data_IF_535812550564
#
_entry.id   IF_535812550564
#
_cell.length_a   1.000
_cell.length_b   1.000
_cell.length_c   1.000
_cell.angle_alpha   90.00
_cell.angle_beta   90.00
_cell.angle_gamma   90.00
#
_symmetry.space_group_name_H-M   'P 1'
#
loop_
_entity.id
_entity.type
_entity.pdbx_description
1 polymer ?
#
# COMPACT_ATOMS: atom_id res chain seq x y z
N UNK A 1 52.10 -40.19 0.14
CA UNK A 1 51.67 -38.82 0.32
C UNK A 1 52.17 -38.00 -0.31
N UNK A 2 51.34 -37.40 -0.98
CA UNK A 2 51.02 -36.56 -2.22
C UNK A 2 50.53 -35.24 -1.79
N UNK A 3 50.79 -34.22 -1.97
CA UNK A 3 50.23 -32.83 -1.53
C UNK A 3 49.94 -32.78 -2.89
N UNK A 4 48.43 -31.85 -3.02
CA UNK A 4 47.90 -31.92 -4.16
C UNK A 4 48.18 -29.85 -3.69
N UNK A 5 48.82 -29.32 -4.72
CA UNK A 5 48.51 -27.69 -4.68
C UNK A 5 47.69 -27.27 -5.51
N UNK A 6 46.13 -26.34 -4.89
CA UNK A 6 45.02 -26.00 -5.32
C UNK A 6 45.92 -24.37 -5.88
N UNK A 7 46.06 -24.06 -7.20
CA UNK A 7 46.21 -22.72 -7.89
C UNK A 7 44.79 -21.89 -8.17
N UNK A 8 45.00 -21.15 -6.59
CA UNK A 8 43.99 -20.23 -6.71
C UNK A 8 43.97 -19.10 -8.34
N UNK A 9 43.27 -18.89 -9.27
CA UNK A 9 42.94 -18.08 -10.30
C UNK A 9 42.31 -17.06 -9.79
N UNK A 10 42.81 -15.69 -9.53
CA UNK A 10 42.40 -14.22 -9.48
C UNK A 10 41.57 -14.19 -10.72
N UNK A 11 40.63 -13.36 -11.00
CA UNK A 11 39.78 -13.12 -12.23
C UNK A 11 39.92 -11.71 -11.90
N UNK A 12 40.41 -11.15 -12.78
CA UNK A 12 40.75 -9.34 -12.57
C UNK A 12 38.86 -8.78 -13.42
N UNK A 13 38.30 -8.50 -12.82
CA UNK A 13 37.28 -7.45 -13.66
C UNK A 13 37.29 -6.37 -13.86
N UNK A 14 37.65 -5.99 -15.24
CA UNK A 14 37.76 -4.53 -15.74
C UNK A 14 36.51 -3.73 -15.46
N UNK A 15 36.43 -2.86 -14.39
CA UNK A 15 35.39 -1.82 -14.88
C UNK A 15 35.29 -1.02 -16.17
N UNK A 16 34.79 -1.36 -16.85
CA UNK A 16 34.50 0.16 -18.15
C UNK A 16 33.83 0.82 -17.91
N UNK A 17 33.68 2.00 -17.67
CA UNK A 17 33.01 3.31 -17.51
C UNK A 17 32.37 3.61 -18.69
N UNK A 18 31.43 3.96 -19.19
CA UNK A 18 30.54 4.61 -19.98
C UNK A 18 30.14 5.48 -19.92
N UNK A 19 30.89 7.07 -20.17
CA UNK A 19 30.05 8.03 -19.92
C UNK A 19 29.16 8.41 -21.15
N UNK A 20 27.77 8.87 -20.17
CA UNK A 20 26.68 9.29 -21.25
C UNK A 20 26.64 10.58 -21.09
N UNK A 21 26.95 10.94 -22.82
CA UNK A 21 26.66 12.44 -22.59
C UNK A 21 25.05 12.80 -23.01
N UNK A 22 24.85 13.42 -21.89
CA UNK A 22 23.34 13.92 -22.21
C UNK A 22 23.16 15.21 -23.40
N UNK A 23 22.88 15.77 -24.61
CA UNK A 23 22.19 17.48 -24.74
C UNK A 23 21.63 17.60 -24.11
N UNK A 24 21.66 18.73 -23.59
CA UNK A 24 20.68 20.16 -23.31
C UNK A 24 19.96 20.06 -24.10
N UNK A 25 18.55 19.95 -24.64
CA UNK A 25 17.50 20.36 -25.29
C UNK A 25 17.17 21.78 -24.29
N UNK A 26 17.10 23.09 -25.21
CA UNK A 26 16.59 24.52 -24.72
C UNK A 26 15.41 24.37 -25.30
N UNK A 27 14.76 24.34 -24.26
CA UNK A 27 12.55 24.15 -24.10
C UNK A 27 12.75 25.37 -24.79
N UNK A 28 12.27 26.38 -25.45
CA UNK A 28 10.84 27.58 -26.15
C UNK A 28 10.14 27.33 -25.67
N UNK A 29 10.18 28.52 -24.31
CA UNK A 29 8.87 29.30 -23.99
C UNK A 29 7.39 29.25 -25.04
N UNK A 30 6.96 28.60 -25.10
CA UNK A 30 5.69 29.15 -25.79
C UNK A 30 4.30 29.59 -25.31
N UNK A 31 4.19 31.20 -25.33
CA UNK A 31 3.19 31.86 -24.78
C UNK A 31 1.82 31.49 -25.03
N UNK A 32 1.11 31.11 -24.37
CA UNK A 32 0.10 30.83 -24.44
C UNK A 32 -1.04 32.24 -23.80
N UNK A 33 -2.18 31.57 -24.07
CA UNK A 33 -3.61 33.19 -24.24
C UNK A 33 -3.65 33.58 -22.99
N UNK A 34 -3.80 34.34 -22.50
CA UNK A 34 -4.41 34.39 -21.11
C UNK A 34 -5.97 34.53 -21.17
N UNK A 35 -6.45 33.55 -20.38
CA UNK A 35 -7.68 33.06 -19.78
C UNK A 35 -8.50 34.44 -19.09
N UNK A 36 -9.40 34.60 -20.33
CA UNK A 36 -10.70 35.66 -19.80
C UNK A 36 -11.35 35.50 -18.51
N UNK A 37 -11.83 36.64 -17.97
CA UNK A 37 -12.56 36.81 -16.28
C UNK A 37 -14.01 35.67 -16.69
N UNK A 38 -13.82 35.23 -15.58
CA UNK A 38 -15.02 34.34 -15.27
C UNK A 38 -16.15 35.11 -14.58
N UNK A 39 -17.51 35.07 -15.36
CA UNK A 39 -18.20 36.07 -14.93
C UNK A 39 -18.86 35.63 -13.65
N UNK A 40 -19.11 36.43 -12.93
CA UNK A 40 -19.83 36.37 -11.52
C UNK A 40 -21.16 36.25 -11.58
N UNK A 41 -21.34 34.66 -11.26
CA UNK A 41 -23.07 34.26 -11.19
C UNK A 41 -23.66 34.89 -9.69
N UNK A 42 -24.25 35.66 -10.51
CA UNK A 42 -25.40 36.11 -8.93
C UNK A 42 -26.09 34.77 -8.49
N UNK A 43 -26.33 34.47 -6.64
CA UNK A 43 -27.26 33.80 -6.67
C UNK A 43 -28.69 34.18 -6.97
N UNK A 44 -29.63 33.37 -6.79
CA UNK A 44 -30.81 33.16 -6.99
C UNK A 44 -31.55 33.93 -5.28
N UNK A 45 -32.51 34.20 -5.54
CA UNK A 45 -33.38 34.38 -4.12
C UNK A 45 -33.79 33.07 -3.60
N UNK A 46 -33.57 33.01 -2.39
CA UNK A 46 -33.89 31.30 -1.64
C UNK A 46 -35.48 31.90 -1.56
N UNK A 47 -36.49 31.00 -1.77
CA UNK A 47 -37.80 31.52 -0.87
C UNK A 47 -38.16 30.84 0.12
N UNK A 48 -38.73 31.83 1.07
CA UNK A 48 -39.48 31.54 2.68
C UNK A 48 -39.97 30.60 2.96
N UNK A 49 -39.08 29.79 3.78
CA UNK A 49 -39.49 28.33 4.62
C UNK A 49 -40.99 28.80 4.86
N UNK A 50 -41.86 28.15 4.93
CA UNK A 50 -43.02 28.10 5.20
C UNK A 50 -42.64 27.11 6.82
N UNK A 51 -42.99 28.06 8.15
CA UNK A 51 -43.42 27.09 9.35
C UNK A 51 -44.09 26.02 9.31
N UNK A 52 -43.82 24.56 9.49
CA UNK A 52 -44.11 23.45 10.16
C UNK A 52 -44.10 23.46 11.29
N UNK A 53 -44.94 23.48 11.83
CA UNK A 53 -45.66 22.85 13.57
C UNK A 53 -44.74 21.51 13.15
N UNK A 54 -43.94 21.57 14.71
CA UNK A 54 -43.52 19.85 15.04
C UNK A 54 -44.58 18.79 15.37
N UNK A 55 -45.13 18.08 14.54
CA UNK A 55 -45.61 16.95 15.07
C UNK A 55 -44.50 16.29 16.68
N UNK A 56 -45.26 16.30 17.80
CA UNK A 56 -44.20 15.57 18.98
C UNK A 56 -45.43 13.84 18.63
N UNK A 57 -44.40 12.81 18.02
CA UNK A 57 -44.82 11.86 17.92
C UNK A 57 -43.19 11.07 18.78
N UNK A 58 -43.60 9.64 19.55
CA UNK A 58 -42.27 9.30 19.32
C UNK A 58 -41.91 8.39 18.83
N UNK A 59 -40.66 8.96 17.86
CA UNK A 59 -40.27 7.67 17.08
C UNK A 59 -39.74 6.59 17.24
N UNK A 60 -39.96 5.63 16.24
CA UNK A 60 -39.09 4.86 16.57
C UNK A 60 -37.79 4.45 17.09
N UNK A 61 -37.36 3.93 18.21
CA UNK A 61 -36.34 3.89 18.99
C UNK A 61 -35.80 2.65 17.99
N UNK A 62 -33.91 3.50 17.08
CA UNK A 62 -33.79 2.93 16.46
C UNK A 62 -33.04 1.73 17.24
N UNK A 63 -33.40 0.59 17.14
CA UNK A 63 -32.41 -0.74 17.25
C UNK A 63 -31.45 -0.52 16.96
N UNK A 64 -30.43 -0.50 17.91
CA UNK A 64 -28.94 -0.70 17.45
C UNK A 64 -28.15 -1.59 16.58
N UNK A 65 -27.85 -1.09 15.63
CA UNK A 65 -27.62 -2.25 14.83
C UNK A 65 -26.58 -3.35 15.45
N UNK A 66 -26.96 -4.65 14.60
CA UNK A 66 -25.99 -5.61 15.59
C UNK A 66 -24.27 -5.44 15.51
N UNK A 67 -23.85 -5.50 16.62
CA UNK A 67 -22.15 -5.18 16.86
C UNK A 67 -20.85 -5.78 15.87
N UNK A 68 -21.83 -6.87 15.11
CA UNK A 68 -21.32 -7.78 14.17
C UNK A 68 -20.22 -7.02 12.64
N UNK A 69 -20.85 -5.69 12.99
CA UNK A 69 -20.56 -4.45 11.79
C UNK A 69 -19.29 -3.89 11.91
N UNK A 70 -18.97 -3.97 13.37
CA UNK A 70 -17.95 -3.00 14.04
C UNK A 70 -16.53 -3.43 13.59
N UNK A 71 -15.56 -3.35 12.70
CA UNK A 71 -14.49 -3.56 13.33
C UNK A 71 -13.73 -3.68 14.69
N UNK A 72 -13.11 -4.88 15.11
CA UNK A 72 -12.37 -4.28 16.45
C UNK A 72 -11.33 -3.56 16.40
N UNK A 73 -11.36 -3.05 17.06
CA UNK A 73 -9.93 -2.12 17.59
C UNK A 73 -8.91 -3.05 18.23
N UNK A 74 -7.76 -3.30 17.12
CA UNK A 74 -6.58 -3.56 18.03
C UNK A 74 -5.97 -2.53 18.46
N UNK A 75 -5.10 -2.72 19.42
CA UNK A 75 -4.27 -2.00 20.37
C UNK A 75 -3.21 -1.75 19.79
N UNK A 76 -2.51 -2.78 19.99
CA UNK A 76 -1.18 -3.19 19.39
C UNK A 76 -0.85 -2.92 17.67
N UNK A 77 -0.22 -1.62 17.66
CA UNK A 77 -0.35 -1.25 16.42
C UNK A 77 0.97 -2.28 15.49
N UNK A 78 1.37 -3.18 16.10
CA UNK A 78 2.26 -4.00 15.05
C UNK A 78 1.54 -5.72 15.35
N UNK A 79 0.71 -5.66 15.42
CA UNK A 79 -0.02 -7.25 15.31
C UNK A 79 -0.23 -7.91 14.37
N UNK A 80 -0.38 -6.73 12.72
CA UNK A 80 -0.05 -7.97 11.64
C UNK A 80 1.06 -8.00 11.43
N UNK A 81 2.45 -7.23 12.35
CA UNK A 81 3.58 -7.49 11.57
C UNK A 81 3.96 -8.73 11.33
N UNK A 82 5.55 -9.14 10.61
CA UNK A 82 5.92 -9.89 10.55
C UNK A 82 7.56 -10.38 11.32
N UNK A 83 7.89 -8.32 11.53
CA UNK A 83 8.97 -8.23 12.68
C UNK A 83 8.96 -7.03 13.33
N UNK A 84 8.34 -7.31 14.57
CA UNK A 84 8.05 -6.74 15.96
C UNK A 84 9.22 -5.67 16.13
N UNK A 85 10.20 -6.02 15.55
CA UNK A 85 11.67 -4.89 16.17
C UNK A 85 11.75 -3.51 15.64
N UNK A 86 10.74 -3.20 14.69
CA UNK A 86 10.22 -1.87 13.93
C UNK A 86 9.88 -1.10 15.58
N UNK A 87 10.91 -0.03 15.16
CA UNK A 87 10.52 1.46 15.74
C UNK A 87 9.50 2.20 15.66
N UNK A 88 8.05 1.93 16.22
CA UNK A 88 7.00 2.46 15.35
C UNK A 88 7.16 4.33 15.96
N UNK A 89 7.77 4.47 17.13
CA UNK A 89 7.88 6.14 17.56
C UNK A 89 8.91 6.71 16.34
N UNK A 90 9.38 6.07 15.80
CA UNK A 90 10.57 6.84 14.45
C UNK A 90 9.94 7.23 13.35
N UNK A 91 8.71 6.55 13.16
CA UNK A 91 7.66 7.21 11.83
C UNK A 91 7.47 8.46 12.04
N UNK A 92 7.90 8.79 10.66
CA UNK A 92 7.54 10.23 10.19
C UNK A 92 6.78 10.32 8.83
N UNK A 93 6.00 11.56 8.76
CA UNK A 93 5.20 12.59 10.00
C UNK A 93 4.67 10.83 10.84
N UNK A 94 3.82 11.91 11.88
CA UNK A 94 3.17 10.63 13.07
C UNK A 94 2.19 9.90 12.20
N UNK A 95 1.93 8.96 12.28
CA UNK A 95 0.95 8.18 11.49
C UNK A 95 -0.56 8.28 11.63
N UNK A 96 -1.32 8.25 10.49
CA UNK A 96 -2.71 8.48 11.07
C UNK A 96 -3.04 6.58 10.85
N UNK A 97 -3.58 6.17 11.83
CA UNK A 97 -3.79 4.01 11.72
C UNK A 97 -4.71 4.09 11.47
N UNK A 98 -4.41 3.29 9.83
CA UNK A 98 -6.64 2.68 10.26
C UNK A 98 -6.89 2.19 10.93
N UNK A 99 -8.41 2.16 10.93
CA UNK A 99 -9.63 1.49 11.51
C UNK A 99 -10.48 1.38 11.46
N UNK A 100 -10.53 0.60 10.07
CA UNK A 100 -11.77 0.00 8.97
C UNK A 100 -10.87 -1.74 8.89
N UNK A 101 -11.55 -2.53 8.97
CA UNK A 101 -11.53 -4.23 8.53
C UNK A 101 -11.54 -4.54 6.57
N UNK A 102 -11.51 -3.14 5.58
CA UNK A 102 -11.36 -3.80 4.58
C UNK A 102 -10.67 -4.58 4.26
N UNK A 103 -10.68 -5.26 3.26
CA UNK A 103 -9.76 -6.30 2.20
C UNK A 103 -8.81 -5.52 2.17
N UNK A 104 -7.61 -5.55 1.99
CA UNK A 104 -6.45 -4.84 1.37
C UNK A 104 -5.84 -6.27 -0.40
N UNK A 105 -5.04 -5.97 -0.47
CA UNK A 105 -4.49 -6.36 -1.39
C UNK A 105 -2.89 -5.90 -2.07
N UNK A 106 -1.96 -6.83 -2.30
CA UNK A 106 -0.59 -6.53 -3.07
C UNK A 106 -0.42 -7.01 -4.21
N UNK A 107 0.26 -6.53 -5.24
CA UNK A 107 1.07 -6.97 -6.29
C UNK A 107 2.24 -7.58 -6.02
N UNK A 108 2.91 -8.81 -6.24
CA UNK A 108 4.50 -9.18 -5.19
C UNK A 108 4.20 -10.75 -6.69
N UNK A 109 5.86 -10.48 -6.93
CA UNK A 109 6.40 -11.22 -7.29
C UNK A 109 7.00 -12.57 -6.48
N UNK A 110 7.21 -12.27 -5.79
CA UNK A 110 7.17 -13.76 -4.79
C UNK A 110 6.00 -14.58 -5.04
N UNK A 111 6.75 -15.78 -4.68
CA UNK A 111 5.79 -17.36 -5.30
C UNK A 111 5.01 -17.61 -3.69
N UNK A 112 3.77 -17.77 -4.21
CA UNK A 112 3.03 -18.28 -2.44
C UNK A 112 3.40 -18.96 -1.35
N UNK A 113 4.05 -20.26 -1.87
CA UNK A 113 4.26 -21.09 -0.92
C UNK A 113 5.97 -20.14 0.06
N UNK A 114 6.44 -19.30 -0.85
CA UNK A 114 7.20 -18.54 0.16
C UNK A 114 6.64 -17.32 1.22
N UNK A 115 5.59 -16.68 0.37
CA UNK A 115 4.77 -15.61 1.33
C UNK A 115 4.06 -16.58 2.35
N UNK A 116 3.40 -17.75 2.30
CA UNK A 116 2.44 -18.36 2.92
C UNK A 116 3.44 -19.37 3.99
N UNK A 117 4.53 -19.59 3.80
CA UNK A 117 5.84 -19.77 5.09
C UNK A 117 6.52 -18.54 5.88
N UNK A 118 6.45 -17.38 5.61
CA UNK A 118 7.65 -15.90 6.01
C UNK A 118 6.53 -15.54 5.84
N UNK A 119 5.75 -14.94 5.75
CA UNK A 119 4.74 -13.48 5.67
C UNK A 119 5.47 -12.68 4.05
N UNK A 120 5.14 -11.28 4.14
CA UNK A 120 5.67 -10.37 3.51
C UNK A 120 6.68 -9.37 4.38
N UNK A 121 7.80 -9.59 4.22
CA UNK A 121 8.75 -8.96 4.60
C UNK A 121 9.32 -7.38 4.37
N UNK A 122 9.32 -6.27 5.25
CA UNK A 122 9.86 -5.22 4.46
C UNK A 122 11.23 -5.35 4.10
N UNK A 123 11.68 -4.48 3.29
CA UNK A 123 13.08 -4.31 2.49
C UNK A 123 14.08 -3.92 3.82
N UNK A 124 13.97 -3.55 4.71
CA UNK A 124 14.95 -2.79 5.67
C UNK A 124 14.28 -2.35 7.15
N UNK A 125 13.77 -3.84 7.65
CA UNK A 125 12.98 -3.41 9.06
C UNK A 125 13.38 -2.99 10.09
N UNK A 126 14.88 -2.75 10.63
CA UNK A 126 15.78 -1.74 11.02
C UNK A 126 16.58 -0.68 11.29
N UNK A 127 17.11 -0.96 9.80
CA UNK A 127 17.91 -0.09 9.21
C UNK A 127 17.80 1.22 7.88
N UNK A 128 16.07 0.86 8.37
CA UNK A 128 15.26 1.36 6.81
C UNK A 128 15.13 3.24 7.11
N UNK A 129 14.67 3.75 6.04
CA UNK A 129 13.99 4.78 6.44
C UNK A 129 12.52 4.71 6.99
N UNK A 130 12.46 5.68 8.04
CA UNK A 130 10.79 6.02 8.90
C UNK A 130 10.56 6.54 8.28
N UNK A 131 10.57 7.62 6.91
CA UNK A 131 10.15 8.63 6.78
C UNK A 131 9.31 7.73 5.36
N UNK A 132 7.77 8.27 5.90
CA UNK A 132 6.75 7.81 4.89
C UNK A 132 6.86 8.02 3.45
N UNK A 133 6.59 9.70 3.89
CA UNK A 133 7.07 10.15 2.36
C UNK A 133 7.87 9.63 1.16
N UNK A 134 8.92 9.33 1.81
CA UNK A 134 10.09 8.82 0.79
C UNK A 134 9.98 7.24 0.38
N UNK A 135 9.03 6.84 1.35
CA UNK A 135 8.75 5.20 1.17
C UNK A 135 7.64 5.03 -0.21
N UNK A 136 6.72 5.96 -0.36
CA UNK A 136 5.68 6.17 -1.11
C UNK A 136 6.93 6.04 -2.20
N UNK A 137 7.95 6.81 -2.25
CA UNK A 137 8.51 7.67 -3.99
C UNK A 137 9.47 6.37 -4.51
N UNK A 138 10.49 5.52 -3.37
CA UNK A 138 10.87 4.66 -3.50
C UNK A 138 10.84 3.04 -3.48
N UNK A 139 10.41 2.89 -2.70
CA UNK A 139 9.43 1.95 -1.98
C UNK A 139 10.34 0.46 -0.94
N UNK A 140 11.99 1.31 -1.61
CA UNK A 140 13.37 0.52 -1.12
C UNK A 140 14.15 1.13 0.08
N UNK A 141 14.48 0.13 0.69
CA UNK A 141 15.34 0.01 2.07
C UNK A 141 14.46 1.04 3.46
N UNK A 142 12.67 0.53 3.70
CA UNK A 142 11.82 1.23 4.48
C UNK A 142 11.57 0.35 5.41
N UNK A 143 11.25 0.31 6.51
CA UNK A 143 10.46 -0.83 7.29
C UNK A 143 8.77 -0.68 7.06
N UNK A 144 9.12 -0.78 6.12
CA UNK A 144 7.26 -0.99 5.37
C UNK A 144 7.17 -2.23 4.28
N UNK A 145 5.66 -2.49 3.73
CA UNK A 145 5.23 -3.27 3.13
C UNK A 145 4.07 -2.73 2.92
N UNK A 146 3.55 -2.24 1.79
CA UNK A 146 2.78 -1.44 1.05
C UNK A 146 1.38 -2.61 1.09
N UNK A 147 0.57 -2.15 1.11
CA UNK A 147 -1.04 -2.76 0.51
C UNK A 147 -2.10 -1.92 -0.07
N UNK A 148 -3.00 -2.25 -0.56
CA UNK A 148 -3.63 -1.20 -1.06
C UNK A 148 -4.84 -1.78 -0.49
N UNK A 149 -6.19 -0.90 -1.10
CA UNK A 149 -7.71 -1.25 -1.05
C UNK A 149 -7.91 -1.50 -2.44
N UNK A 150 -7.16 -0.63 -3.74
CA UNK A 150 -7.74 -1.03 -4.88
C UNK A 150 -7.23 -2.58 -4.75
N UNK A 151 -8.09 -3.44 -5.56
CA UNK A 151 -8.35 -4.94 -5.83
C UNK A 151 -6.79 -5.02 -7.64
N UNK A 152 -7.03 -3.99 -8.36
CA UNK A 152 -6.51 -3.63 -9.59
C UNK A 152 -5.79 -3.20 -9.81
N UNK A 153 -5.21 -2.74 -8.80
CA UNK A 153 -3.52 -2.21 -8.40
C UNK A 153 -2.59 -3.15 -9.31
N UNK A 154 -2.75 -4.23 -8.94
CA UNK A 154 -1.61 -5.20 -10.12
C UNK A 154 -1.61 -4.96 -11.48
N UNK A 155 -2.59 -4.36 -12.02
CA UNK A 155 -3.11 -4.20 -13.05
C UNK A 155 -1.22 -3.44 -13.62
N UNK A 156 -1.23 -1.93 -12.80
CA UNK A 156 0.11 -1.06 -12.96
C UNK A 156 1.21 -1.66 -12.83
N UNK A 157 1.22 -2.75 -11.95
CA UNK A 157 2.48 -3.81 -11.62
C UNK A 157 2.83 -4.68 -12.71
N UNK A 158 1.89 -5.36 -13.42
CA UNK A 158 2.23 -6.51 -14.62
C UNK A 158 3.15 -5.91 -15.54
N UNK A 159 4.40 -6.61 -15.59
CA UNK A 159 5.45 -6.78 -16.77
C UNK A 159 5.93 -8.31 -16.74
N UNK A 160 6.81 -8.62 -17.67
CA UNK A 160 7.92 -9.37 -17.82
C UNK A 160 8.19 -10.50 -16.64
N UNK A 161 7.61 -10.52 -15.50
CA UNK A 161 8.00 -11.53 -14.39
C UNK A 161 6.58 -11.80 -13.99
N UNK A 162 7.14 -13.08 -13.46
CA UNK A 162 5.72 -13.65 -12.62
C UNK A 162 5.21 -12.55 -11.41
N UNK A 163 3.80 -12.65 -11.20
CA UNK A 163 3.24 -11.62 -10.32
C UNK A 163 1.69 -12.30 -9.87
N UNK A 164 1.61 -12.01 -8.56
CA UNK A 164 0.70 -12.76 -7.70
C UNK A 164 -0.10 -12.04 -6.81
N UNK A 165 -1.30 -11.44 -6.96
CA UNK A 165 -2.02 -10.39 -6.21
C UNK A 165 -2.30 -11.30 -4.84
N UNK A 166 -1.94 -10.71 -3.96
CA UNK A 166 -1.80 -11.27 -2.61
C UNK A 166 -3.37 -10.78 -1.66
N UNK A 167 -4.40 -11.62 -1.32
CA UNK A 167 -5.36 -10.83 -0.68
C UNK A 167 -5.37 -11.16 1.20
N UNK A 168 -5.03 -9.76 1.43
CA UNK A 168 -4.81 -9.55 3.09
C UNK A 168 -5.73 -9.04 3.77
N UNK A 169 -6.25 -10.01 4.89
CA UNK A 169 -7.08 -9.44 5.92
C UNK A 169 -5.98 -8.96 7.07
N UNK A 170 -5.98 -7.98 7.60
CA UNK A 170 -5.15 -7.67 8.33
C UNK A 170 -5.53 -6.21 8.94
N UNK A 171 -5.47 -6.15 10.48
CA UNK A 171 -5.88 -4.91 11.37
C UNK A 171 -4.74 -4.17 11.44
N UNK A 172 -5.10 -2.62 11.85
CA UNK A 172 -4.52 -2.05 11.38
C UNK A 172 -3.68 -1.01 10.45
N UNK A 173 -1.78 -0.87 10.26
CA UNK A 173 -1.25 -0.89 9.12
C UNK A 173 -1.68 1.42 9.43
N UNK A 174 -0.63 1.44 8.53
CA UNK A 174 -1.23 3.23 8.21
C UNK A 174 -1.66 3.97 7.55
N UNK A 175 -2.74 4.72 7.10
CA UNK A 175 -3.52 5.24 6.49
C UNK A 175 -2.28 6.30 5.67
N UNK A 176 -2.11 5.88 4.47
CA UNK A 176 -0.62 6.96 4.05
C UNK A 176 -1.32 8.05 3.13
N UNK A 177 -2.44 8.14 2.88
CA UNK A 177 -2.91 9.55 2.50
C UNK A 177 -3.54 10.45 3.72
N UNK A 178 -4.38 9.78 4.37
CA UNK A 178 -4.23 10.68 5.51
C UNK A 178 -3.16 11.16 6.31
N UNK A 179 -1.91 10.53 6.23
CA UNK A 179 -0.77 10.54 7.13
C UNK A 179 -0.27 11.82 6.58
N UNK A 180 -0.06 11.54 5.14
CA UNK A 180 0.94 12.67 4.13
C UNK A 180 -0.03 13.77 3.73
N UNK A 181 -1.53 13.59 3.61
CA UNK A 181 -2.26 14.86 3.33
C UNK A 181 -1.89 15.64 1.67
N UNK A 182 -1.99 16.64 1.77
CA UNK A 182 -1.38 17.49 0.38
C UNK A 182 0.24 17.22 0.42
N UNK A 183 0.93 16.66 1.45
CA UNK A 183 2.13 16.37 0.98
C UNK A 183 2.83 14.85 0.40
N UNK A 184 1.61 14.35 -0.24
CA UNK A 184 1.74 12.54 -0.69
C UNK A 184 2.06 13.36 -1.99
N UNK A 185 3.41 12.83 -2.67
CA UNK A 185 4.04 12.32 -3.43
C UNK A 185 3.56 11.76 -4.99
N UNK A 186 2.63 11.32 -4.43
CA UNK A 186 1.94 10.00 -5.68
C UNK A 186 -0.10 9.95 -4.81
N UNK A 187 -0.58 10.95 -5.98
CA UNK A 187 -2.14 10.43 -5.21
C UNK A 187 -2.75 9.59 -6.08
N UNK A 188 -3.66 8.40 -5.41
CA UNK A 188 -4.68 7.78 -6.02
C UNK A 188 -4.08 6.35 -5.63
N UNK A 189 -3.49 5.73 -4.85
CA UNK A 189 -3.37 4.15 -5.12
C UNK A 189 -3.68 3.45 -3.33
N UNK A 190 -4.74 4.39 -2.53
CA UNK A 190 -4.89 3.81 -1.49
C UNK A 190 -4.75 3.21 -0.58
N UNK A 191 -3.07 3.72 -0.70
CA UNK A 191 -2.29 2.71 -0.25
C UNK A 191 -2.41 2.67 1.73
N UNK A 192 -1.69 1.51 2.09
CA UNK A 192 -2.03 1.39 3.33
C UNK A 192 -0.27 0.92 4.02
N UNK A 193 -0.08 1.02 5.11
CA UNK A 193 1.60 1.04 4.88
C UNK A 193 1.82 -0.30 6.28
N UNK A 194 2.56 -1.38 5.90
CA UNK A 194 2.15 -2.11 7.58
C UNK A 194 3.57 -1.79 7.89
N UNK A 195 3.83 -1.43 9.56
CA UNK A 195 5.45 -1.57 9.54
C UNK A 195 5.81 -2.70 9.95
N UNK A 196 7.12 -2.81 9.83
CA UNK A 196 7.52 -4.57 10.03
C UNK A 196 6.70 -5.80 9.11
N UNK A 197 5.97 -5.36 7.99
CA UNK A 197 5.35 -6.11 7.32
C UNK A 197 4.28 -7.18 8.21
N UNK A 198 3.96 -7.86 6.76
CA UNK A 198 2.49 -8.76 7.21
C UNK A 198 2.95 -10.04 7.35
N UNK A 199 2.15 -10.82 8.83
CA UNK A 199 2.68 -11.95 9.24
C UNK A 199 1.74 -13.06 8.29
N UNK A 200 2.25 -14.02 8.19
CA UNK A 200 1.74 -14.90 6.96
C UNK A 200 0.65 -15.51 7.63
N UNK A 201 0.06 -15.39 9.14
CA UNK A 201 -1.25 -15.97 9.26
C UNK A 201 -2.40 -14.33 9.00
N UNK A 202 -2.00 -13.17 8.27
CA UNK A 202 -3.14 -12.29 8.06
C UNK A 202 -2.92 -12.42 6.16
N UNK A 203 -2.54 -13.13 6.32
CA UNK A 203 -2.46 -13.65 4.08
C UNK A 203 -3.79 -14.43 4.02
N UNK A 204 -5.08 -14.37 3.23
CA UNK A 204 -6.08 -15.03 2.96
C UNK A 204 -5.30 -16.13 1.49
N UNK A 205 -4.79 -15.49 0.72
CA UNK A 205 -4.51 -16.39 -0.86
C UNK A 205 -3.79 -15.53 -1.11
N UNK A 206 -3.61 -15.97 -2.29
CA UNK A 206 -2.65 -15.29 -3.50
C UNK A 206 -3.59 -16.13 -4.80
N UNK A 207 -3.90 -15.16 -5.74
CA UNK A 207 -3.74 -15.39 -7.48
C UNK A 207 -3.14 -15.01 -8.01
N UNK A 208 -2.38 -15.81 -8.66
CA UNK A 208 -1.61 -15.80 -10.35
C UNK A 208 -1.72 -14.57 -11.14
N UNK A 209 -1.24 -13.77 -11.76
CA UNK A 209 -1.43 -12.90 -12.63
C UNK A 209 -1.22 -13.31 -13.97
N UNK A 210 -2.05 -13.35 -14.91
CA UNK A 210 -1.51 -13.73 -16.27
C UNK A 210 -1.29 -12.54 -17.16
N UNK A 211 0.13 -12.44 -17.50
CA UNK A 211 0.70 -10.99 -18.17
C UNK A 211 0.06 -10.35 -19.17
N UNK A 212 -0.22 -11.33 -20.12
CA UNK A 212 -0.65 -10.96 -21.20
C UNK A 212 -2.60 -10.35 -21.51
N UNK A 213 -3.44 -10.95 -20.32
CA UNK A 213 -4.48 -10.20 -20.56
C UNK A 213 -4.40 -9.45 -19.22
N UNK A 214 -3.96 -8.82 -18.09
CA UNK A 214 -3.36 -8.63 -16.88
C UNK A 214 -4.47 -8.27 -16.24
N UNK A 215 -5.35 -10.19 -16.04
CA UNK A 215 -6.08 -11.02 -15.21
C UNK A 215 -5.20 -11.89 -14.09
N UNK A 216 -6.31 -11.66 -12.99
CA UNK A 216 -6.07 -12.85 -12.32
C UNK A 216 -6.20 -14.23 -13.08
N UNK A 217 -5.54 -15.01 -12.66
CA UNK A 217 -6.08 -16.73 -13.32
C UNK A 217 -7.12 -17.54 -12.01
N UNK A 218 -8.43 -17.01 -11.45
CA UNK A 218 -8.65 -17.81 -10.53
C UNK A 218 -8.67 -18.93 -10.40
N UNK A 219 -8.48 -19.89 -11.25
CA UNK A 219 -8.58 -21.20 -11.62
C UNK A 219 -7.79 -22.13 -10.32
N UNK A 220 -6.26 -21.02 -10.75
CA UNK A 220 -5.09 -21.33 -9.72
C UNK A 220 -4.98 -20.22 -8.85
N UNK A 221 -5.69 -19.63 -8.34
CA UNK A 221 -5.60 -19.51 -6.80
C UNK A 221 -5.28 -19.98 -5.76
N UNK A 222 -4.71 -20.03 -4.75
CA UNK A 222 -3.98 -20.83 -3.79
C UNK A 222 -4.35 -20.00 -2.50
N UNK A 223 -5.60 -20.63 -1.40
CA UNK A 223 -5.61 -20.63 -0.24
C UNK A 223 -4.58 -20.54 0.76
N UNK A 224 -4.21 -19.61 1.47
CA UNK A 224 -2.80 -19.70 2.44
C UNK A 224 -3.38 -21.03 3.66
N UNK A 225 -2.43 -21.92 3.99
CA UNK A 225 -2.68 -22.87 4.68
C UNK A 225 -2.44 -22.40 6.18
N UNK A 226 -1.98 -21.34 6.51
CA UNK A 226 -1.86 -20.71 7.97
C UNK A 226 -2.81 -19.35 8.18
N UNK A 227 -3.34 -18.87 7.25
CA UNK A 227 -4.35 -17.96 7.33
C UNK A 227 -5.24 -17.93 8.63
N UNK A 228 -5.30 -17.21 9.75
CA UNK A 228 -5.96 -16.89 10.69
C UNK A 228 -7.01 -15.89 11.11
N UNK A 229 -8.16 -16.01 10.60
CA UNK A 229 -9.18 -14.66 11.21
C UNK A 229 -9.05 -14.05 11.87
N UNK A 230 -8.68 -12.76 12.09
CA UNK A 230 -8.94 -12.02 13.39
C UNK A 230 -9.65 -11.64 14.00
N UNK A 231 -10.82 -11.56 13.54
CA UNK A 231 -12.18 -11.21 13.94
C UNK A 231 -13.09 -12.31 14.03
N UNK A 232 -12.80 -13.02 15.50
CA UNK A 232 -13.64 -13.69 16.09
C UNK A 232 -14.94 -13.30 16.34
#
# INVERSE_FOLDING_TARGET
MTTSRLRRRAAAVALSAAAVFVPASVTEAVSGPEPAPSAVVRPAPVPAAGSATPATGPGPTAEPAPAADRCPLVEDRMFAAVDHRVEVARITPAPFWRTDCKQLYRADGRAPRLVFEQGLHPDAPLGGRYDLGRHTLAGQGSPYVSASYDHDLYKATVGDRPLYNYYIDAPGGIDVDRTLGAARPLAGDDEVAFPGGVSRERIVGACPVDPAKRTETMALCEDNPHYQPWRG
#
